data_IF_171448777243
#
_entry.id   IF_171448777243
#
_cell.length_a   1.000
_cell.length_b   1.000
_cell.length_c   1.000
_cell.angle_alpha   90.00
_cell.angle_beta   90.00
_cell.angle_gamma   90.00
#
_symmetry.space_group_name_H-M   'P 1'
#
loop_
_entity.id
_entity.type
_entity.pdbx_description
1 polymer ?
#
# COMPACT_ATOMS: atom_id res chain seq x y z
N UNK A 1 7.66 -14.11 12.41
CA UNK A 1 8.12 -14.07 11.16
C UNK A 1 8.21 -12.32 10.21
N UNK A 2 8.97 -12.09 9.19
CA UNK A 2 9.19 -11.64 8.39
C UNK A 2 7.84 -11.78 7.36
N UNK A 3 7.07 -11.16 7.51
CA UNK A 3 5.71 -10.98 6.53
C UNK A 3 6.63 -10.53 5.89
N UNK A 4 5.88 -11.43 4.49
CA UNK A 4 6.64 -11.37 2.92
C UNK A 4 6.01 -10.26 2.33
N UNK A 5 6.44 -9.35 1.57
CA UNK A 5 5.74 -8.52 0.43
C UNK A 5 4.07 -8.95 -0.18
N UNK A 6 4.42 -10.56 -0.76
CA UNK A 6 3.37 -10.60 -1.23
C UNK A 6 2.32 -11.19 -0.32
N UNK A 7 2.19 -11.51 1.00
CA UNK A 7 1.37 -11.64 1.75
C UNK A 7 0.96 -10.14 2.75
N UNK A 8 1.33 -9.37 2.72
CA UNK A 8 0.96 -7.76 2.83
C UNK A 8 0.26 -7.28 1.31
N UNK A 9 0.61 -7.27 0.29
CA UNK A 9 -0.55 -6.69 -0.70
C UNK A 9 -1.50 -7.74 -1.00
N UNK A 10 -1.55 -8.94 -0.60
CA UNK A 10 -3.08 -9.86 -0.23
C UNK A 10 -3.84 -9.50 0.68
N UNK A 11 -3.30 -8.82 1.56
CA UNK A 11 -4.14 -8.76 2.93
C UNK A 11 -4.76 -7.28 2.76
N UNK A 12 -4.01 -6.62 1.39
CA UNK A 12 -4.72 -5.13 0.99
C UNK A 12 -5.57 -5.37 -0.21
N UNK A 13 -5.78 -6.77 -0.60
CA UNK A 13 -6.15 -7.11 -1.83
C UNK A 13 -5.74 -5.91 -3.06
N UNK A 14 -4.52 -5.98 -2.61
CA UNK A 14 -3.26 -5.39 -3.71
C UNK A 14 -2.68 -6.50 -4.63
N UNK A 15 -2.87 -7.69 -4.42
CA UNK A 15 -1.93 -8.90 -5.21
C UNK A 15 -1.49 -8.74 -6.47
N UNK A 16 -2.30 -8.45 -7.61
CA UNK A 16 -2.09 -7.97 -8.70
C UNK A 16 -0.88 -7.31 -9.24
N UNK A 17 -0.71 -6.37 -7.88
CA UNK A 17 0.41 -6.12 -8.55
C UNK A 17 1.86 -6.38 -7.51
N UNK A 18 1.96 -7.09 -7.41
CA UNK A 18 3.02 -8.72 -6.72
C UNK A 18 4.02 -8.65 -7.79
N UNK A 19 3.62 -8.80 -8.96
CA UNK A 19 4.83 -9.05 -10.35
C UNK A 19 5.30 -8.06 -10.66
N UNK A 20 4.56 -6.80 -10.42
CA UNK A 20 5.30 -5.53 -10.39
C UNK A 20 6.53 -4.96 -9.87
N UNK A 21 5.76 -4.80 -8.52
CA UNK A 21 7.03 -4.89 -7.11
C UNK A 21 8.20 -6.08 -7.20
N UNK A 22 7.66 -7.40 -7.62
CA UNK A 22 8.53 -8.03 -7.72
C UNK A 22 9.72 -8.26 -9.13
N UNK A 23 9.20 -7.89 -10.29
CA UNK A 23 9.90 -7.47 -11.38
C UNK A 23 11.22 -5.99 -11.17
N UNK A 24 10.51 -4.98 -10.05
CA UNK A 24 11.61 -3.85 -9.69
C UNK A 24 12.43 -3.86 -8.47
N UNK A 25 12.53 -5.31 -8.03
CA UNK A 25 13.08 -5.98 -7.24
C UNK A 25 13.05 -5.44 -5.90
N UNK A 26 11.46 -4.55 -5.81
CA UNK A 26 10.87 -4.15 -4.48
C UNK A 26 10.79 -4.90 -3.65
N UNK A 27 11.41 -5.16 -2.28
CA UNK A 27 11.12 -5.67 -1.09
C UNK A 27 10.09 -4.57 0.07
N UNK A 28 9.60 -5.23 0.82
CA UNK A 28 9.35 -4.39 1.93
C UNK A 28 9.65 -3.56 2.48
N UNK A 29 11.03 -3.48 2.60
CA UNK A 29 11.70 -2.00 3.01
C UNK A 29 11.98 -1.24 2.24
N UNK A 30 11.95 -1.48 0.77
CA UNK A 30 12.11 -0.58 -0.43
C UNK A 30 10.75 0.41 -0.27
N UNK A 31 9.44 -0.47 -0.25
CA UNK A 31 8.49 -0.22 -0.12
C UNK A 31 7.71 0.76 0.92
N UNK A 32 8.64 0.94 2.31
CA UNK A 32 8.39 1.47 3.14
C UNK A 32 9.30 3.05 2.67
N UNK A 33 10.03 2.83 2.08
CA UNK A 33 10.81 4.76 1.55
C UNK A 33 10.26 5.04 0.09
N UNK A 34 9.22 4.36 -0.38
CA UNK A 34 8.79 4.41 -1.24
C UNK A 34 7.81 5.68 -1.49
N UNK A 35 7.93 7.04 -2.47
CA UNK A 35 7.17 8.23 -2.52
C UNK A 35 6.26 7.97 -3.69
N UNK A 36 4.78 9.00 -3.65
CA UNK A 36 4.02 8.97 -4.19
C UNK A 36 4.58 9.29 -5.75
N UNK A 37 5.26 9.48 -6.18
CA UNK A 37 6.45 9.72 -7.44
C UNK A 37 6.43 8.13 -7.78
N UNK A 38 6.86 7.72 -7.11
CA UNK A 38 7.92 6.09 -7.47
C UNK A 38 6.69 5.23 -7.56
N UNK A 39 5.75 5.73 -6.89
CA UNK A 39 4.55 4.41 -6.90
C UNK A 39 3.67 4.87 -8.27
N UNK A 40 3.35 6.05 -8.52
CA UNK A 40 3.13 6.60 -9.89
C UNK A 40 4.05 6.09 -11.32
N UNK A 41 5.48 5.77 -11.05
CA UNK A 41 5.91 5.29 -11.99
C UNK A 41 5.71 3.91 -12.42
N UNK A 42 5.71 3.09 -11.51
CA UNK A 42 5.19 1.92 -11.70
C UNK A 42 3.90 1.73 -11.66
N UNK A 43 3.16 2.20 -12.66
CA UNK A 43 1.39 2.73 -12.89
C UNK A 43 0.92 2.36 -11.79
N UNK A 44 0.71 2.33 -10.84
CA UNK A 44 0.30 2.25 -9.55
C UNK A 44 -0.90 3.32 -9.52
N UNK A 45 -2.39 3.28 -9.46
CA UNK A 45 -3.36 3.82 -9.05
C UNK A 45 -3.48 4.81 -8.05
N UNK A 46 -3.90 6.13 -7.56
CA UNK A 46 -4.04 6.73 -6.61
C UNK A 46 -4.63 6.20 -5.58
N UNK A 47 -5.77 5.47 -5.26
CA UNK A 47 -6.09 4.59 -5.09
C UNK A 47 -5.64 3.56 -4.24
N UNK A 48 -4.91 2.74 -4.98
CA UNK A 48 -3.72 1.57 -4.22
C UNK A 48 -2.64 2.24 -3.46
N UNK A 49 -2.27 3.48 -4.30
CA UNK A 49 -1.15 4.13 -3.96
C UNK A 49 -1.30 4.39 -2.15
N UNK A 50 -2.37 5.09 -2.11
CA UNK A 50 -3.60 5.68 -0.82
C UNK A 50 -3.17 4.38 0.19
N UNK A 51 -4.01 3.07 -0.47
CA UNK A 51 -4.04 2.08 0.75
C UNK A 51 -2.80 1.52 1.02
N UNK A 52 -1.71 1.36 0.10
CA UNK A 52 -0.30 1.03 0.63
C UNK A 52 0.03 2.02 1.67
N UNK A 53 0.08 3.50 1.68
CA UNK A 53 0.37 4.39 2.16
C UNK A 53 0.05 4.29 3.69
N UNK A 54 -1.05 3.88 3.79
CA UNK A 54 -2.19 3.93 5.07
C UNK A 54 -1.54 2.51 5.92
N UNK A 55 -1.50 1.32 4.99
CA UNK A 55 -0.86 0.44 5.54
C UNK A 55 0.63 0.30 6.35
N UNK A 56 0.72 0.84 5.38
CA UNK A 56 2.24 1.09 5.80
C UNK A 56 2.57 2.24 7.34
N UNK A 57 1.29 3.12 7.45
CA UNK A 57 1.37 4.01 8.68
C UNK A 57 1.01 2.56 9.76
N UNK A 58 0.03 2.43 9.56
CA UNK A 58 -0.52 1.46 10.43
C UNK A 58 0.42 0.61 11.29
N UNK A 59 1.51 -0.19 10.44
CA UNK A 59 2.62 -1.21 11.03
C UNK A 59 3.36 -0.52 11.99
N UNK A 60 3.12 0.98 12.06
CA UNK A 60 4.00 1.97 13.60
C UNK A 60 4.91 2.69 13.39
N UNK A 61 3.82 4.31 12.22
CA UNK A 61 4.51 5.20 13.33
C UNK A 61 2.51 6.43 13.35
N UNK A 62 2.07 6.54 14.52
CA UNK A 62 0.96 7.68 14.03
C UNK A 62 1.05 8.58 13.73
N UNK A 63 0.54 9.22 12.98
CA UNK A 63 -0.34 10.64 12.39
C UNK A 63 -1.37 10.03 12.00
N UNK A 64 -2.09 10.82 12.66
CA UNK A 64 -3.87 11.08 12.45
C UNK A 64 -4.09 11.71 10.76
N UNK A 65 -4.39 10.64 9.87
CA UNK A 65 -5.14 10.83 8.76
C UNK A 65 -6.51 10.33 8.53
N UNK A 66 -7.15 11.56 9.32
CA UNK A 66 -8.51 10.68 9.61
C UNK A 66 -9.53 10.25 8.43
N UNK A 67 -10.09 9.48 9.33
CA UNK A 67 -11.72 8.97 8.88
C UNK A 67 -12.10 9.56 6.96
N UNK A 68 -11.70 8.40 6.11
CA UNK A 68 -12.56 8.16 4.89
C UNK A 68 -12.72 6.90 4.87
N UNK A 69 -13.62 5.99 5.74
CA UNK A 69 -14.57 5.32 5.73
C UNK A 69 -15.73 6.80 5.40
N UNK A 70 -16.13 7.18 4.54
CA UNK A 70 -17.25 7.46 4.08
C UNK A 70 -18.52 5.79 4.53
N UNK A 71 -19.28 5.56 5.67
CA UNK A 71 -20.38 5.23 5.48
C UNK A 71 -20.90 5.43 4.43
N UNK A 72 -21.53 4.56 3.38
CA UNK A 72 -22.51 4.27 2.35
C UNK A 72 -23.95 3.61 3.24
N UNK A 73 -24.25 4.08 4.41
CA UNK A 73 -25.33 3.85 4.83
C UNK A 73 -26.73 4.83 4.39
N UNK A 74 -27.84 4.17 3.97
CA UNK A 74 -29.11 5.16 3.21
C UNK A 74 -28.70 5.23 2.05
N UNK A 75 -29.50 4.69 0.78
CA UNK A 75 -31.34 4.65 1.41
C UNK A 75 -31.40 3.47 0.71
#
# INVERSE_FOLDING_TARGET
EAASLDTFLKKLGLEQYIDIFESEEITLRILKILLCEDFRDLNIPASARRKLRLALQDTGFGVMIGRYRKQRRSL
#
